data_IF_877023148826
#
_entry.id   IF_877023148826
#
_cell.length_a   1.000
_cell.length_b   1.000
_cell.length_c   1.000
_cell.angle_alpha   90.00
_cell.angle_beta   90.00
_cell.angle_gamma   90.00
#
_symmetry.space_group_name_H-M   'P 1'
#
loop_
_entity.id
_entity.type
_entity.pdbx_description
1 polymer ?
#
# COMPACT_ATOMS: atom_id res chain seq x y z
N UNK A 1 2.38 26.58 -13.67
CA UNK A 1 2.20 24.80 -13.25
C UNK A 1 2.59 24.58 -14.15
N UNK A 2 3.23 22.94 -14.12
CA UNK A 2 3.61 22.10 -14.59
C UNK A 2 3.57 20.82 -13.93
N UNK A 3 3.09 19.79 -14.86
CA UNK A 3 2.43 18.27 -14.51
C UNK A 3 3.67 17.61 -15.92
N UNK A 4 4.76 16.71 -15.09
CA UNK A 4 5.56 15.82 -15.74
C UNK A 4 4.91 14.63 -15.36
N UNK A 5 5.04 13.82 -16.23
CA UNK A 5 4.50 12.46 -15.88
C UNK A 5 5.59 11.49 -16.29
N UNK A 6 5.49 10.24 -15.27
CA UNK A 6 6.95 9.03 -15.98
C UNK A 6 6.01 7.56 -16.07
N UNK A 7 6.78 7.09 -17.02
CA UNK A 7 6.44 5.46 -17.46
C UNK A 7 6.78 4.57 -16.22
N UNK A 8 5.64 4.04 -16.11
CA UNK A 8 6.38 3.09 -14.69
C UNK A 8 6.49 1.72 -15.75
N UNK A 9 6.67 0.21 -15.35
CA UNK A 9 6.75 -0.81 -16.19
C UNK A 9 5.57 -1.29 -17.03
N UNK A 10 5.71 -1.93 -17.64
CA UNK A 10 4.59 -2.18 -18.56
C UNK A 10 3.28 -3.46 -17.55
N UNK A 11 2.15 -3.18 -18.13
CA UNK A 11 1.24 -3.66 -17.42
C UNK A 11 0.91 -3.04 -15.72
N UNK A 12 2.17 -1.85 -15.32
CA UNK A 12 1.43 -1.50 -13.92
C UNK A 12 -0.06 -0.87 -14.10
N UNK A 13 -0.63 -1.00 -13.28
CA UNK A 13 -1.98 0.06 -13.04
C UNK A 13 -2.02 1.13 -11.50
N UNK A 14 -1.16 1.87 -11.22
CA UNK A 14 -1.12 2.21 -9.91
C UNK A 14 -2.31 3.15 -9.61
N UNK A 15 -2.59 2.32 -8.13
CA UNK A 15 -4.24 3.28 -7.43
C UNK A 15 -4.20 4.47 -6.67
N UNK A 16 -3.12 4.09 -5.74
CA UNK A 16 -2.55 4.92 -4.78
C UNK A 16 -1.28 5.20 -4.41
N UNK A 17 -0.68 6.31 -3.99
CA UNK A 17 0.25 6.37 -3.79
C UNK A 17 0.61 6.89 -2.23
N UNK A 18 1.71 6.89 -1.64
CA UNK A 18 1.65 7.40 -0.27
C UNK A 18 3.90 7.87 -0.73
N UNK A 19 3.96 9.17 0.00
CA UNK A 19 5.24 9.52 0.02
C UNK A 19 5.76 9.56 0.93
N UNK A 20 7.21 9.33 1.07
CA UNK A 20 8.00 9.16 2.28
C UNK A 20 8.94 10.41 2.50
N UNK A 21 9.17 10.34 3.98
CA UNK A 21 9.75 11.65 4.61
C UNK A 21 10.93 12.37 3.59
N UNK A 22 11.56 11.47 2.62
CA UNK A 22 12.86 11.78 1.70
C UNK A 22 12.32 11.84 0.23
N UNK A 23 11.20 11.95 0.25
CA UNK A 23 10.45 12.31 -1.29
C UNK A 23 10.66 11.21 -2.41
N UNK A 24 10.67 9.79 -2.00
CA UNK A 24 9.85 8.50 -2.20
C UNK A 24 8.93 8.48 -2.67
N UNK A 25 8.16 7.69 -3.75
CA UNK A 25 7.14 7.34 -3.95
C UNK A 25 6.59 5.81 -3.98
N UNK A 26 6.08 5.21 -3.00
CA UNK A 26 5.71 3.97 -2.81
C UNK A 26 4.10 4.17 -3.72
N UNK A 27 3.84 2.96 -4.60
CA UNK A 27 2.63 2.79 -4.94
C UNK A 27 2.16 1.84 -5.21
N UNK A 28 0.66 1.64 -5.22
CA UNK A 28 -0.14 0.60 -5.40
C UNK A 28 -0.23 -0.27 -6.72
N UNK A 29 0.75 -1.45 -7.14
CA UNK A 29 0.65 -1.57 -8.47
C UNK A 29 -0.97 -2.39 -8.50
N UNK A 30 -2.08 -2.11 -8.69
CA UNK A 30 -3.16 -3.04 -8.70
C UNK A 30 -3.36 -4.13 -9.88
N UNK A 31 -2.63 -3.99 -10.69
CA UNK A 31 -2.98 -4.58 -12.72
C UNK A 31 -1.80 -6.41 -11.76
N UNK A 32 -0.45 -5.48 -11.33
CA UNK A 32 0.58 -6.73 -11.71
C UNK A 32 0.49 -7.32 -9.63
N UNK A 33 -0.19 -6.86 -9.18
CA UNK A 33 -0.01 -7.10 -7.94
C UNK A 33 1.02 -7.16 -7.29
N UNK A 34 1.37 -5.76 -7.07
CA UNK A 34 3.09 -5.55 -6.47
C UNK A 34 2.99 -4.16 -6.16
N UNK A 35 3.74 -4.61 -4.94
CA UNK A 35 4.22 -2.83 -4.16
C UNK A 35 5.07 -2.12 -5.04
N UNK A 36 5.12 -0.93 -5.54
CA UNK A 36 5.97 -0.11 -6.33
C UNK A 36 6.55 0.68 -5.90
N UNK A 37 7.79 1.38 -6.02
CA UNK A 37 8.64 2.27 -5.35
C UNK A 37 9.30 3.22 -6.97
N UNK A 38 8.60 5.17 -6.83
CA UNK A 38 9.32 5.26 -7.88
C UNK A 38 10.64 6.36 -7.17
N UNK A 39 11.38 6.51 -7.85
CA UNK A 39 12.39 7.72 -6.59
C UNK A 39 12.13 8.72 -8.40
N UNK A 40 12.19 9.68 -7.33
CA UNK A 40 11.64 11.02 -8.64
C UNK A 40 12.95 11.86 -9.07
N UNK A 41 14.10 11.55 -8.26
CA UNK A 41 15.32 11.95 -8.37
C UNK A 41 16.08 11.62 -9.06
N UNK A 42 16.39 9.82 -9.24
CA UNK A 42 16.90 9.07 -10.42
C UNK A 42 15.76 8.54 -11.55
N UNK A 43 14.43 8.55 -11.01
CA UNK A 43 13.03 8.63 -11.81
C UNK A 43 13.49 6.93 -12.15
N UNK A 44 14.05 5.84 -11.60
CA UNK A 44 13.75 4.53 -11.29
C UNK A 44 13.18 3.99 -10.58
N UNK A 45 12.43 3.03 -11.31
CA UNK A 45 11.34 2.00 -10.73
C UNK A 45 11.77 0.70 -9.82
N UNK A 46 11.37 0.50 -8.66
CA UNK A 46 11.62 -1.06 -8.18
C UNK A 46 10.28 -1.87 -7.64
N UNK A 47 9.90 -2.74 -7.96
CA UNK A 47 8.94 -3.77 -7.39
C UNK A 47 8.55 -4.79 -6.42
N UNK A 48 7.92 -5.45 -6.06
CA UNK A 48 8.33 -6.18 -5.17
C UNK A 48 6.96 -7.04 -5.65
N UNK A 49 6.66 -8.36 -5.89
CA UNK A 49 5.45 -9.05 -5.20
C UNK A 49 4.90 -9.08 -4.37
N UNK A 50 3.61 -8.91 -4.30
CA UNK A 50 2.71 -9.01 -2.55
C UNK A 50 2.69 -10.46 -2.63
N UNK A 51 2.45 -10.49 -0.94
CA UNK A 51 2.19 -11.73 -0.98
C UNK A 51 1.42 -12.70 -1.13
N UNK A 52 0.25 -11.90 -1.36
CA UNK A 52 -1.45 -12.54 -2.06
C UNK A 52 -1.26 -13.04 -3.19
N UNK A 53 0.56 -12.74 -4.26
CA UNK A 53 -0.19 -13.20 -5.45
C UNK A 53 -0.67 -11.95 -6.64
N UNK A 54 -0.30 -12.60 -7.98
CA UNK A 54 -0.51 -11.62 -9.14
C UNK A 54 -1.87 -11.18 -8.90
N UNK A 55 -2.62 -11.96 -8.65
CA UNK A 55 -3.79 -11.38 -8.18
C UNK A 55 -4.70 -10.50 -7.00
N UNK A 56 -3.63 -10.40 -6.06
CA UNK A 56 -4.05 -9.57 -4.92
C UNK A 56 -3.88 -8.02 -4.55
N UNK A 57 -4.30 -7.91 -5.77
CA UNK A 57 -4.96 -5.96 -5.98
C UNK A 57 -4.50 -5.46 -5.00
N UNK A 58 -3.65 -5.17 -4.80
CA UNK A 58 -3.13 -3.81 -3.79
C UNK A 58 -3.92 -2.46 -4.22
N UNK A 59 -4.04 -1.78 -3.21
CA UNK A 59 -4.61 -0.67 -3.40
C UNK A 59 -4.92 0.02 -2.14
N UNK A 60 -5.54 0.63 -1.43
CA UNK A 60 -4.95 1.71 -0.32
C UNK A 60 -4.01 1.45 0.08
N UNK A 61 -3.05 2.58 0.33
CA UNK A 61 -1.39 2.30 1.54
C UNK A 61 -1.35 3.74 2.53
N UNK A 62 -0.47 3.59 3.12
CA UNK A 62 -0.24 4.87 3.76
C UNK A 62 1.00 4.49 4.51
N UNK A 63 1.68 5.18 5.28
CA UNK A 63 3.22 5.22 5.66
C UNK A 63 3.28 5.55 7.05
N UNK A 64 3.35 5.45 8.09
CA UNK A 64 3.61 5.08 9.33
C UNK A 64 5.03 5.94 9.45
N UNK A 65 4.89 6.85 11.26
CA UNK A 65 5.91 7.97 11.50
C UNK A 65 7.53 6.85 10.92
N UNK A 66 7.07 5.48 11.73
CA UNK A 66 8.60 4.88 11.68
C UNK A 66 9.06 4.11 10.17
N UNK A 67 8.66 4.81 8.99
CA UNK A 67 8.50 4.66 7.62
C UNK A 67 8.62 3.25 7.09
N UNK A 68 7.71 2.62 8.15
CA UNK A 68 6.79 0.69 7.77
C UNK A 68 5.94 1.68 6.03
N UNK A 69 5.64 0.58 5.25
CA UNK A 69 4.88 0.79 4.30
C UNK A 69 3.36 0.30 4.55
N UNK A 70 2.47 0.48 4.87
CA UNK A 70 1.09 -0.33 4.81
C UNK A 70 -0.02 0.06 3.62
N UNK A 71 -0.24 -1.32 3.09
CA UNK A 71 -1.26 -1.11 2.16
C UNK A 71 -2.42 -2.48 2.45
N UNK A 72 -3.44 -2.29 1.94
CA UNK A 72 -4.73 -3.17 1.28
C UNK A 72 -4.19 -4.44 0.27
N UNK A 73 -4.40 -5.57 0.45
CA UNK A 73 -4.26 -6.94 -0.72
C UNK A 73 -5.87 -6.69 -0.87
N UNK A 74 -6.57 -6.10 -1.84
CA UNK A 74 -8.29 -6.22 -2.02
C UNK A 74 -8.92 -7.32 -3.08
N UNK A 75 -7.61 -8.00 -3.46
CA UNK A 75 -7.92 -9.46 -4.37
C UNK A 75 -8.10 -10.29 -3.36
N UNK A 76 -7.84 -10.32 -2.60
CA UNK A 76 -7.74 -12.06 -1.50
C UNK A 76 -9.40 -11.68 -0.91
N UNK A 77 -9.31 -12.69 -0.11
CA UNK A 77 -10.86 -13.44 0.57
C UNK A 77 -10.34 -14.11 1.68
N UNK A 78 -10.38 -13.72 3.44
CA UNK A 78 -10.34 -11.77 3.23
C UNK A 78 -9.62 -10.99 2.62
N UNK A 79 -9.43 -9.55 2.79
CA UNK A 79 -8.67 -8.49 2.40
C UNK A 79 -7.98 -8.55 3.23
N UNK A 80 -7.07 -8.17 2.93
CA UNK A 80 -5.62 -8.05 4.32
C UNK A 80 -4.89 -7.09 4.11
N UNK A 81 -4.60 -6.79 5.55
CA UNK A 81 -3.38 -5.20 5.65
C UNK A 81 -2.17 -5.92 5.28
N UNK A 82 -1.28 -5.31 4.66
CA UNK A 82 0.23 -5.76 4.87
C UNK A 82 1.04 -4.66 4.70
N UNK A 83 1.98 -5.08 5.99
CA UNK A 83 3.04 -4.34 6.30
C UNK A 83 4.30 -4.95 5.48
N UNK A 84 5.24 -3.39 4.66
CA UNK A 84 6.47 -3.59 4.24
C UNK A 84 7.08 -2.63 4.97
N UNK A 85 8.63 -3.60 5.26
CA UNK A 85 9.47 -2.78 6.29
C UNK A 85 10.88 -2.66 4.80
N UNK A 86 11.07 -1.21 4.90
CA UNK A 86 11.82 -0.41 3.60
C UNK A 86 13.18 -1.05 3.63
N UNK A 87 13.50 -1.58 5.03
CA UNK A 87 14.90 -1.89 5.73
C UNK A 87 15.41 -2.98 5.37
N UNK A 88 14.25 -3.74 5.60
CA UNK A 88 14.35 -5.46 5.61
C UNK A 88 13.74 -5.89 4.19
N UNK A 89 12.85 -5.22 3.64
CA UNK A 89 12.41 -5.90 2.25
C UNK A 89 11.36 -7.00 2.76
N UNK A 90 10.73 -7.12 4.00
CA UNK A 90 9.86 -8.01 4.72
C UNK A 90 8.67 -7.93 4.50
N UNK A 91 7.55 -8.97 3.96
CA UNK A 91 6.67 -8.17 3.81
C UNK A 91 5.48 -9.33 5.30
N UNK A 92 4.73 -8.70 6.44
CA UNK A 92 3.77 -9.62 6.91
C UNK A 92 2.02 -8.71 6.62
N UNK A 93 1.96 -10.07 6.07
CA UNK A 93 0.19 -9.70 5.76
C UNK A 93 -1.01 -10.21 7.17
N UNK A 94 -1.63 -9.43 7.59
CA UNK A 94 -2.65 -9.86 8.67
C UNK A 94 -4.40 -9.54 7.62
N UNK A 95 -5.09 -10.83 7.82
CA UNK A 95 -6.35 -10.82 7.73
C UNK A 95 -7.00 -9.91 8.55
N UNK A 96 -8.33 -9.06 7.50
CA UNK A 96 -9.34 -8.27 7.96
C UNK A 96 -10.65 -9.04 8.26
N UNK A 97 -10.85 -8.82 9.76
CA UNK A 97 -11.94 -10.06 10.43
C UNK A 97 -13.36 -9.58 9.77
N UNK A 98 -13.19 -8.42 9.16
CA UNK A 98 -14.70 -8.43 7.95
C UNK A 98 -14.76 -9.38 7.01
N UNK A 99 -13.70 -9.52 6.52
CA UNK A 99 -13.24 -9.37 5.12
C UNK A 99 -12.82 -8.25 4.17
N UNK A 100 -13.18 -7.14 5.05
CA UNK A 100 -12.61 -5.84 4.30
C UNK A 100 -13.11 -4.98 3.10
N UNK A 101 -13.97 -5.92 2.46
CA UNK A 101 -14.80 -5.38 1.16
C UNK A 101 -14.20 -4.19 0.38
N UNK A 102 -13.00 -4.89 0.30
CA UNK A 102 -12.43 -3.87 -1.06
C UNK A 102 -12.00 -2.46 0.58
N UNK A 103 -10.30 -2.47 0.72
CA UNK A 103 -10.13 -1.15 1.39
C UNK A 103 -9.26 -0.74 0.40
N UNK A 104 -9.72 0.78 -0.13
CA UNK A 104 -9.32 1.84 -0.92
C UNK A 104 -8.96 2.52 -0.78
N UNK A 105 -9.27 3.26 0.98
CA UNK A 105 -7.95 4.60 1.55
C UNK A 105 -8.05 3.65 2.80
N UNK A 106 -6.52 4.28 3.81
CA UNK A 106 -6.29 4.34 4.97
C UNK A 106 -5.67 5.66 5.24
N UNK A 107 -5.23 5.58 6.14
CA UNK A 107 -4.67 7.13 7.12
C UNK A 107 -3.90 6.65 8.45
N UNK A 108 -2.70 7.20 8.34
CA UNK A 108 -2.02 7.02 9.52
C UNK A 108 -2.34 8.11 10.72
N UNK A 109 -2.04 7.48 11.78
CA UNK A 109 -2.17 8.23 13.17
C UNK A 109 -0.95 9.31 13.88
N UNK A 110 -0.75 10.20 14.01
CA UNK A 110 0.64 10.08 14.71
C UNK A 110 1.36 9.47 15.45
N UNK A 111 0.46 8.59 16.41
CA UNK A 111 1.29 7.61 16.60
C UNK A 111 1.13 6.44 16.03
N UNK A 112 1.54 6.29 15.03
CA UNK A 112 2.30 5.14 14.32
C UNK A 112 0.74 4.16 13.84
N UNK A 113 -0.67 4.25 14.47
CA UNK A 113 -1.73 3.14 13.89
C UNK A 113 -2.47 3.68 12.68
N UNK A 114 -3.55 2.93 12.18
CA UNK A 114 -3.69 3.42 11.04
C UNK A 114 -5.42 2.86 11.01
N UNK A 115 -5.85 4.09 10.52
CA UNK A 115 -7.61 3.75 10.17
C UNK A 115 -7.56 3.37 8.59
N UNK A 116 -9.08 2.55 8.88
CA UNK A 116 -9.02 1.71 7.10
C UNK A 116 -10.29 2.12 6.60
N UNK A 117 -10.75 2.15 6.10
CA UNK A 117 -12.16 2.55 5.23
C UNK A 117 -12.50 0.85 4.56
N UNK A 118 -13.45 0.33 4.75
CA UNK A 118 -13.83 -1.26 4.62
C UNK A 118 -14.70 -0.84 3.83
N UNK A 119 -14.70 -0.66 2.56
CA UNK A 119 -15.95 -0.18 2.10
C UNK A 119 -17.22 -1.10 1.82
N UNK A 120 -16.76 -2.27 1.59
CA UNK A 120 -17.87 -3.13 0.99
C UNK A 120 -18.48 -3.71 1.93
N UNK A 121 -18.01 -3.31 3.39
CA UNK A 121 -19.09 -3.79 5.03
C UNK A 121 -19.63 -2.73 5.50
N UNK A 122 -19.31 -1.54 5.28
CA UNK A 122 -19.68 -0.08 5.30
C UNK A 122 -19.22 -0.20 7.07
N UNK A 123 -17.60 -0.19 7.26
CA UNK A 123 -17.39 0.06 8.53
C UNK A 123 -15.62 0.68 8.63
N UNK A 124 -15.31 1.42 9.34
CA UNK A 124 -14.22 1.69 9.56
C UNK A 124 -13.65 1.14 10.42
N UNK A 125 -12.29 0.73 10.31
CA UNK A 125 -11.29 -0.08 11.34
C UNK A 125 -10.28 0.67 11.39
N UNK A 126 -9.70 0.23 12.63
CA UNK A 126 -8.29 0.68 13.72
C UNK A 126 -7.76 -0.39 13.39
N UNK A 127 -6.13 -0.01 12.66
CA UNK A 127 -5.04 -0.95 12.60
C UNK A 127 -4.37 -0.32 14.02
N UNK A 128 -4.20 -1.42 15.35
CA UNK A 128 -3.18 -0.86 16.36
C UNK A 128 -2.15 -1.61 15.95
N UNK A 129 -1.03 -0.53 15.30
CA UNK A 129 0.09 -1.33 15.60
C UNK A 129 1.03 -1.35 16.68
N UNK A 130 1.58 -2.46 17.15
CA UNK A 130 2.32 -2.87 18.39
C UNK A 130 3.88 -2.04 18.36
N UNK A 131 4.31 -1.48 19.21
CA UNK A 131 5.43 -1.15 19.06
C UNK A 131 6.72 -1.37 20.41
#
# INVERSE_FOLDING_TARGET
MEITEYQLPEGSRPRRLAITSDDKIYYTDYARGYLGLFDPETKETKGWPSPGGSGSRPYGIAITPNGDVWYSESGVNPNTIVRFDPTTKAFSPWPISSGGGVVRNMAPTPEGNLYIACSGVNKVGIVKVGH
#
